data_IF_151852291510
#
_entry.id   IF_151852291510
#
_cell.length_a   1.000
_cell.length_b   1.000
_cell.length_c   1.000
_cell.angle_alpha   90.00
_cell.angle_beta   90.00
_cell.angle_gamma   90.00
#
_symmetry.space_group_name_H-M   'P 1'
#
loop_
_entity.id
_entity.type
_entity.pdbx_description
1 polymer ?
#
# COMPACT_ATOMS: atom_id res chain seq x y z
N UNK A 1 14.86 -7.95 12.93
CA UNK A 1 15.08 -6.70 11.59
C UNK A 1 14.49 -5.33 12.58
N UNK A 2 14.83 -4.21 11.72
CA UNK A 2 14.68 -2.98 12.84
C UNK A 2 13.47 -2.46 12.01
N UNK A 3 12.44 -1.96 12.75
CA UNK A 3 11.35 -1.32 11.80
C UNK A 3 11.37 0.32 10.85
N UNK A 4 10.95 0.59 10.29
CA UNK A 4 10.97 1.63 10.04
C UNK A 4 11.06 2.80 10.76
N UNK A 5 10.01 2.48 11.93
CA UNK A 5 10.01 3.41 13.64
C UNK A 5 11.20 3.93 14.13
N UNK A 6 11.78 2.79 14.35
CA UNK A 6 13.25 1.96 15.17
C UNK A 6 14.37 2.71 14.32
N UNK A 7 14.22 2.39 13.07
CA UNK A 7 15.45 2.77 12.13
C UNK A 7 15.28 4.79 12.11
N UNK A 8 14.43 5.26 12.10
CA UNK A 8 13.94 6.64 11.59
C UNK A 8 14.96 7.22 13.29
N UNK A 9 13.90 6.72 14.09
CA UNK A 9 14.55 7.02 15.74
C UNK A 9 16.10 7.25 15.72
N UNK A 10 16.89 5.74 14.70
CA UNK A 10 17.96 5.65 15.63
C UNK A 10 18.96 6.42 14.40
N UNK A 11 18.59 6.85 13.48
CA UNK A 11 18.72 8.24 12.17
C UNK A 11 18.71 9.40 12.54
N UNK A 12 17.97 9.66 13.68
CA UNK A 12 17.25 11.27 13.76
C UNK A 12 16.60 11.62 12.88
N UNK A 13 15.74 10.74 11.46
CA UNK A 13 14.80 11.23 10.96
C UNK A 13 13.26 11.34 11.43
N UNK A 14 12.90 11.91 11.37
CA UNK A 14 11.49 12.11 11.20
C UNK A 14 10.46 10.95 10.29
N UNK A 15 9.19 10.66 10.82
CA UNK A 15 8.58 10.07 9.95
C UNK A 15 7.09 10.34 10.53
N UNK A 16 6.40 10.97 9.07
CA UNK A 16 5.38 12.13 9.35
C UNK A 16 4.13 10.74 8.34
N UNK A 17 3.19 11.11 8.50
CA UNK A 17 2.23 10.94 7.89
C UNK A 17 1.30 11.56 7.52
N UNK A 18 1.14 11.34 6.15
CA UNK A 18 0.66 12.78 5.04
C UNK A 18 -1.17 11.58 4.26
N UNK A 19 -2.20 12.27 3.93
CA UNK A 19 -2.86 11.98 2.92
C UNK A 19 -2.09 11.89 1.90
N UNK A 20 -2.46 10.72 1.10
CA UNK A 20 -2.24 10.45 -0.05
C UNK A 20 -2.85 11.53 -1.01
N UNK A 21 -1.47 12.01 -1.43
CA UNK A 21 -2.61 13.23 -2.34
C UNK A 21 -2.24 13.38 -4.12
N UNK A 22 -1.02 12.83 -4.50
CA UNK A 22 -0.23 12.19 -5.56
C UNK A 22 1.08 11.12 -4.52
N UNK A 23 1.35 10.42 -6.10
CA UNK A 23 2.46 9.39 -6.01
C UNK A 23 3.33 9.52 -7.30
N UNK A 24 4.43 10.20 -6.85
CA UNK A 24 5.97 10.06 -7.58
C UNK A 24 5.31 11.40 -8.56
N UNK A 25 4.68 12.13 -8.17
CA UNK A 25 4.23 13.57 -8.98
C UNK A 25 2.98 13.15 -9.97
N UNK A 26 2.49 11.39 -10.29
CA UNK A 26 1.26 11.43 -10.83
C UNK A 26 0.09 11.77 -9.69
N UNK A 27 -0.73 11.96 -10.74
CA UNK A 27 -2.18 12.18 -9.63
C UNK A 27 -2.79 11.25 -9.07
N UNK A 28 -3.39 10.98 -7.68
CA UNK A 28 -4.39 9.76 -7.56
C UNK A 28 -5.84 10.15 -7.39
N UNK A 29 -6.23 9.24 -8.32
CA UNK A 29 -7.72 9.02 -8.56
C UNK A 29 -8.36 7.87 -7.92
N UNK A 30 -9.40 7.98 -6.67
CA UNK A 30 -10.26 7.58 -6.18
C UNK A 30 -11.47 7.33 -7.24
N UNK A 31 -11.50 5.81 -7.23
CA UNK A 31 -12.84 5.77 -8.25
C UNK A 31 -13.91 5.11 -6.98
N UNK A 32 -14.66 5.13 -7.66
CA UNK A 32 -16.26 4.47 -7.24
C UNK A 32 -16.42 3.42 -7.93
N UNK A 33 -16.17 2.06 -7.68
CA UNK A 33 -16.11 1.02 -7.78
C UNK A 33 -17.09 -0.30 -7.03
N UNK A 34 -18.37 -0.01 -6.84
CA UNK A 34 -19.45 -0.82 -6.57
C UNK A 34 -18.94 -2.07 -6.26
N UNK A 35 -18.58 -3.23 -5.35
CA UNK A 35 -20.32 -2.24 -4.00
C UNK A 35 -19.05 -1.78 -3.07
N UNK A 36 -17.43 -1.45 -3.40
CA UNK A 36 -16.51 -0.47 -2.61
C UNK A 36 -17.37 0.74 -2.30
N UNK A 37 -17.34 1.15 -1.24
CA UNK A 37 -18.14 2.61 -0.88
C UNK A 37 -16.53 2.94 0.33
N UNK A 38 -16.45 4.18 -0.61
CA UNK A 38 -15.08 5.05 0.64
C UNK A 38 -15.56 5.66 1.95
N UNK A 39 -16.04 5.32 2.66
CA UNK A 39 -15.81 6.16 4.31
C UNK A 39 -14.77 7.24 4.88
N UNK A 40 -15.77 8.12 5.79
CA UNK A 40 -14.85 8.67 6.48
C UNK A 40 -13.70 8.38 7.34
N UNK A 41 -12.52 8.63 7.14
CA UNK A 41 -11.33 7.88 7.88
C UNK A 41 -11.42 8.38 9.21
N UNK A 42 -10.92 7.47 10.45
CA UNK A 42 -10.90 8.31 11.89
C UNK A 42 -9.35 8.53 11.68
N UNK A 43 -8.24 8.50 10.80
CA UNK A 43 -7.13 9.14 10.95
C UNK A 43 -6.75 9.85 9.08
N UNK A 44 -6.51 11.24 9.37
CA UNK A 44 -6.99 12.32 8.28
C UNK A 44 -6.01 11.42 7.46
N UNK A 45 -4.80 11.27 7.52
CA UNK A 45 -3.85 10.61 6.89
C UNK A 45 -3.82 9.39 6.24
N UNK A 46 -5.22 8.85 6.36
CA UNK A 46 -5.75 7.88 5.50
C UNK A 46 -6.74 7.87 4.88
N UNK A 47 -6.93 7.16 3.97
CA UNK A 47 -8.34 6.98 2.40
C UNK A 47 -8.94 5.66 3.08
N UNK A 48 -9.46 5.34 3.02
CA UNK A 48 -10.46 4.10 3.82
C UNK A 48 -11.50 3.82 2.54
N UNK A 49 -11.64 2.67 1.87
CA UNK A 49 -12.80 2.06 1.53
C UNK A 49 -13.35 0.85 1.89
N UNK A 50 -14.15 0.16 1.90
CA UNK A 50 -15.09 -0.74 2.36
C UNK A 50 -15.91 -1.63 1.70
N UNK A 51 -16.03 -2.84 1.48
CA UNK A 51 -16.95 -3.92 0.84
C UNK A 51 -17.74 -3.79 2.11
N UNK A 52 -18.80 -3.22 2.16
CA UNK A 52 -20.15 -4.00 3.50
C UNK A 52 -21.18 -4.80 2.85
N UNK A 53 -21.14 -5.33 1.75
CA UNK A 53 -22.01 -6.39 1.28
C UNK A 53 -20.96 -7.54 1.43
N UNK A 54 -19.61 -7.95 1.71
CA UNK A 54 -18.83 -9.05 2.23
C UNK A 54 -18.86 -9.01 3.55
N UNK A 55 -19.62 -8.22 4.52
CA UNK A 55 -19.61 -8.32 5.70
C UNK A 55 -19.66 -9.73 6.60
N UNK A 56 -18.91 -9.95 7.32
CA UNK A 56 -19.09 -11.11 8.52
C UNK A 56 -18.57 -10.78 9.70
N UNK A 57 -18.40 -11.85 10.52
CA UNK A 57 -18.00 -12.11 11.93
C UNK A 57 -17.39 -10.43 12.30
N UNK A 58 -18.15 -9.33 12.09
CA UNK A 58 -17.98 -7.97 12.43
C UNK A 58 -16.94 -7.56 11.94
N UNK A 59 -16.21 -8.19 10.37
CA UNK A 59 -15.25 -7.35 10.01
C UNK A 59 -16.00 -6.95 8.12
N UNK A 60 -15.48 -5.89 7.83
CA UNK A 60 -15.52 -5.78 6.27
C UNK A 60 -14.03 -5.50 5.68
N UNK A 61 -14.85 -6.25 4.35
CA UNK A 61 -13.31 -6.16 3.99
C UNK A 61 -12.73 -4.54 3.56
N UNK A 62 -11.47 -4.16 3.57
CA UNK A 62 -11.04 -3.09 3.63
C UNK A 62 -9.78 -2.77 2.65
N UNK A 63 -9.92 -1.84 2.26
CA UNK A 63 -8.73 -1.09 1.36
C UNK A 63 -8.32 0.12 1.55
N UNK A 64 -7.23 -0.06 2.42
CA UNK A 64 -6.86 1.74 3.09
C UNK A 64 -5.04 1.34 2.39
N UNK A 65 -5.42 3.11 2.33
CA UNK A 65 -4.23 4.29 1.37
C UNK A 65 -4.04 4.92 2.67
N UNK A 66 -1.92 4.89 2.46
CA UNK A 66 -1.35 5.99 3.93
C UNK A 66 -0.26 6.27 2.60
N UNK A 67 0.34 7.50 3.05
CA UNK A 67 1.72 8.12 2.73
C UNK A 67 2.76 8.19 3.89
N UNK A 68 3.77 7.58 3.60
CA UNK A 68 4.87 8.14 5.09
C UNK A 68 5.71 8.91 4.36
N UNK A 69 6.50 10.05 5.04
CA UNK A 69 7.12 11.01 4.38
C UNK A 69 8.45 10.91 5.76
N UNK A 70 9.22 10.82 5.17
CA UNK A 70 10.76 10.57 6.19
C UNK A 70 11.92 11.45 5.71
N UNK A 71 12.45 12.45 6.74
CA UNK A 71 12.97 13.26 6.68
C UNK A 71 14.27 13.42 7.33
N UNK A 72 15.18 13.62 6.83
CA UNK A 72 15.72 13.73 6.05
C UNK A 72 15.71 12.37 5.30
N UNK A 73 15.47 13.09 3.38
CA UNK A 73 15.93 11.69 2.81
C UNK A 73 16.90 10.57 3.11
N UNK A 74 16.03 9.11 2.76
CA UNK A 74 17.02 8.27 3.30
C UNK A 74 17.25 7.35 1.70
N UNK A 75 17.50 6.50 1.60
CA UNK A 75 17.59 5.22 0.03
C UNK A 75 16.11 5.01 0.19
N UNK A 76 15.40 5.24 -1.06
CA UNK A 76 14.06 4.84 -1.34
C UNK A 76 13.80 3.26 -1.58
N UNK A 77 14.93 2.42 -1.98
CA UNK A 77 14.41 1.39 -1.85
C UNK A 77 14.49 0.19 -0.33
N UNK A 78 15.86 1.13 0.54
CA UNK A 78 16.04 0.65 1.52
C UNK A 78 14.41 0.99 2.42
N UNK A 79 13.40 1.85 2.10
CA UNK A 79 12.51 2.42 2.77
C UNK A 79 11.59 1.80 2.69
N UNK A 80 11.44 1.21 1.30
CA UNK A 80 10.57 0.52 0.45
C UNK A 80 10.47 -1.08 1.46
N UNK A 81 11.55 -1.75 1.18
CA UNK A 81 12.44 -3.28 2.08
C UNK A 81 12.03 -3.24 3.40
N UNK A 82 12.06 -1.84 4.04
CA UNK A 82 11.39 -1.64 5.98
C UNK A 82 10.36 -1.75 5.31
N UNK A 83 9.29 -1.46 4.83
CA UNK A 83 8.28 -1.67 4.83
C UNK A 83 7.46 -2.94 4.26
N UNK A 84 7.92 -3.41 3.42
CA UNK A 84 7.31 -4.80 2.59
C UNK A 84 7.84 -5.37 4.13
N UNK A 85 8.63 -5.37 4.88
CA UNK A 85 9.18 -6.28 5.64
C UNK A 85 8.70 -6.52 7.65
N UNK A 86 7.37 -5.01 7.31
CA UNK A 86 6.37 -5.24 8.38
C UNK A 86 5.40 -6.25 8.34
N UNK A 87 5.36 -6.72 6.94
CA UNK A 87 4.63 -8.11 7.30
C UNK A 87 4.78 -9.61 7.43
N UNK A 88 6.08 -9.42 7.93
CA UNK A 88 6.93 -10.57 8.44
C UNK A 88 6.51 -10.48 10.25
N UNK A 89 5.81 -9.49 10.89
CA UNK A 89 5.69 -9.45 11.64
C UNK A 89 3.96 -9.43 12.51
N UNK A 90 3.42 -10.19 10.73
CA UNK A 90 2.51 -10.76 11.18
C UNK A 90 2.01 -12.13 11.63
N UNK A 91 1.12 -12.77 12.43
CA UNK A 91 1.05 -14.16 13.10
C UNK A 91 0.68 -14.97 11.77
N UNK A 92 1.48 -16.09 11.70
CA UNK A 92 1.31 -17.04 10.95
C UNK A 92 1.24 -16.29 9.23
N UNK A 93 2.20 -15.69 8.94
CA UNK A 93 2.28 -15.16 7.71
C UNK A 93 2.43 -15.70 6.47
N UNK A 94 2.30 -15.98 5.59
CA UNK A 94 2.48 -16.43 4.33
C UNK A 94 2.73 -15.89 3.32
N UNK A 95 3.90 -15.62 2.75
CA UNK A 95 4.17 -15.16 1.48
C UNK A 95 3.31 -15.94 -0.21
N UNK A 96 2.77 -15.51 -0.39
CA UNK A 96 2.24 -16.19 -1.78
C UNK A 96 3.04 -15.20 -3.01
N UNK A 97 2.60 -14.47 -3.01
CA UNK A 97 3.16 -13.49 -4.38
C UNK A 97 4.16 -12.46 -4.10
N UNK A 98 5.25 -11.79 -4.51
CA UNK A 98 6.07 -10.67 -4.40
C UNK A 98 6.57 -10.56 -5.93
N UNK A 99 5.87 -9.32 -6.30
CA UNK A 99 6.73 -8.82 -7.56
C UNK A 99 7.31 -7.24 -7.82
N UNK A 100 8.49 -7.25 -8.45
CA UNK A 100 9.17 -5.81 -7.86
C UNK A 100 8.87 -5.16 -9.42
N UNK A 101 8.67 -3.91 -9.50
CA UNK A 101 8.76 -2.92 -10.30
C UNK A 101 9.50 -1.39 -10.53
N UNK A 102 10.05 -1.00 -11.48
CA UNK A 102 10.48 0.10 -11.62
C UNK A 102 8.94 1.20 -12.09
N UNK A 103 8.90 2.55 -11.78
CA UNK A 103 8.93 3.45 -12.52
C UNK A 103 9.19 4.16 -13.86
N UNK A 104 8.79 4.22 -14.94
CA UNK A 104 8.93 4.29 -16.37
C UNK A 104 9.23 5.95 -16.09
N UNK A 105 10.60 6.42 -16.25
CA UNK A 105 11.01 7.78 -16.34
C UNK A 105 10.78 8.20 -17.70
N UNK A 106 10.38 7.37 -18.56
CA UNK A 106 10.30 8.44 -20.22
C UNK A 106 8.93 8.58 -19.77
N UNK A 107 8.03 8.28 -19.09
CA UNK A 107 6.28 9.00 -19.15
C UNK A 107 6.47 10.19 -17.93
N UNK A 108 7.33 10.72 -17.59
CA UNK A 108 7.70 11.43 -16.91
C UNK A 108 7.41 11.31 -15.29
N UNK A 109 7.37 9.72 -14.74
CA UNK A 109 7.57 9.96 -13.75
C UNK A 109 9.07 9.85 -12.86
N UNK A 110 8.86 10.58 -11.35
CA UNK A 110 10.26 10.36 -10.68
C UNK A 110 10.84 9.07 -10.69
N UNK A 111 11.56 8.86 -10.30
CA UNK A 111 12.49 7.77 -10.15
C UNK A 111 11.61 6.76 -8.61
N UNK A 112 11.22 6.11 -8.92
CA UNK A 112 10.15 4.93 -8.32
C UNK A 112 10.42 3.23 -8.27
N UNK A 113 10.30 3.13 -6.80
CA UNK A 113 9.82 1.73 -6.29
C UNK A 113 8.63 1.30 -6.45
N UNK A 114 8.26 0.06 -6.94
CA UNK A 114 7.55 -0.31 -6.76
C UNK A 114 7.50 -1.89 -6.25
N UNK A 115 6.64 -2.27 -5.24
CA UNK A 115 6.70 -3.81 -5.26
C UNK A 115 5.13 -4.11 -4.71
N UNK A 116 4.71 -5.07 -5.16
CA UNK A 116 3.47 -5.44 -4.57
C UNK A 116 3.51 -7.05 -3.90
N UNK A 117 3.37 -7.23 -2.96
CA UNK A 117 2.71 -8.36 -1.86
C UNK A 117 1.38 -8.46 -1.49
N UNK A 118 1.25 -9.97 -2.34
CA UNK A 118 0.17 -11.20 -1.46
C UNK A 118 0.23 -11.82 -0.38
N UNK A 119 -0.48 -12.18 0.80
CA UNK A 119 -0.31 -13.22 1.38
C UNK A 119 -1.18 -13.57 2.14
N UNK A 120 -1.02 -14.67 3.18
CA UNK A 120 -2.11 -15.03 4.19
C UNK A 120 -1.31 -14.53 5.84
N UNK A 121 -2.40 -14.36 7.03
CA UNK A 121 -1.91 -14.70 8.08
C UNK A 121 -3.47 -14.55 9.14
N UNK A 122 -2.70 -14.88 10.36
CA UNK A 122 -4.07 -14.84 11.52
C UNK A 122 -4.30 -13.59 12.41
N UNK A 123 -5.28 -12.62 12.25
CA UNK A 123 -6.08 -12.20 13.16
C UNK A 123 -7.35 -12.33 13.63
N UNK A 124 -7.45 -11.41 14.74
CA UNK A 124 -9.08 -11.45 14.58
C UNK A 124 -10.02 -10.70 13.42
N UNK A 125 -10.84 -11.23 13.04
CA UNK A 125 -11.37 -12.57 13.61
C UNK A 125 -11.23 -13.93 12.86
N UNK A 126 -10.05 -14.20 11.84
CA UNK A 126 -9.84 -15.48 11.87
C UNK A 126 -8.85 -15.00 10.65
N UNK A 127 -8.33 -16.11 9.72
CA UNK A 127 -7.48 -16.13 8.67
C UNK A 127 -7.74 -15.21 7.62
N UNK A 128 -6.96 -14.35 7.13
CA UNK A 128 -7.29 -13.22 6.96
C UNK A 128 -5.93 -13.32 5.37
N UNK A 129 -6.22 -12.33 4.53
CA UNK A 129 -5.24 -12.47 2.98
C UNK A 129 -5.36 -10.61 3.07
N UNK A 130 -4.00 -10.57 2.94
CA UNK A 130 -3.93 -9.18 2.09
C UNK A 130 -3.05 -9.07 0.78
N UNK A 131 -3.16 -7.69 -0.18
CA UNK A 131 -2.13 -7.35 -0.76
C UNK A 131 -1.95 -6.34 -0.85
N UNK A 132 -0.79 -5.73 -1.09
CA UNK A 132 -0.19 -4.41 -0.66
C UNK A 132 0.69 -3.89 -2.13
N UNK A 133 -0.33 -3.11 -2.58
CA UNK A 133 0.92 -2.16 -3.54
C UNK A 133 1.75 -0.73 -2.64
N UNK A 134 2.84 -0.82 -2.75
CA UNK A 134 3.70 -0.25 -2.16
C UNK A 134 4.72 0.79 -3.10
N UNK A 135 4.66 2.08 -2.86
CA UNK A 135 5.64 3.08 -4.01
C UNK A 135 6.01 3.95 -3.05
N UNK A 136 7.60 3.30 -3.01
CA UNK A 136 8.76 4.81 -3.02
C UNK A 136 9.06 5.72 -4.21
N UNK A 137 9.48 6.89 -3.67
CA UNK A 137 10.06 7.39 -4.49
C UNK A 137 10.81 8.88 -3.59
N UNK A 138 11.75 9.91 -4.16
CA UNK A 138 12.37 10.55 -3.15
C UNK A 138 12.68 11.98 -4.06
N UNK A 139 12.70 13.12 -3.34
CA UNK A 139 12.86 14.28 -3.71
C UNK A 139 14.28 14.62 -3.25
N UNK A 140 14.67 15.85 -3.34
CA UNK A 140 15.86 16.89 -2.56
C UNK A 140 15.35 16.70 -1.03
N UNK A 141 14.68 16.75 -0.18
CA UNK A 141 13.90 16.93 0.90
C UNK A 141 13.64 15.99 1.68
N UNK A 142 12.93 14.69 1.13
CA UNK A 142 12.48 13.44 2.10
C UNK A 142 12.34 12.36 0.74
N UNK A 143 12.13 11.25 1.73
CA UNK A 143 11.72 9.90 0.75
C UNK A 143 9.88 9.71 1.51
N UNK A 144 9.17 9.14 0.01
CA UNK A 144 8.10 8.70 0.83
C UNK A 144 7.46 7.61 0.29
N UNK A 145 6.64 7.40 1.19
CA UNK A 145 6.38 5.82 1.13
C UNK A 145 4.79 5.44 0.88
N UNK A 146 4.42 5.31 -0.32
CA UNK A 146 2.90 5.26 -0.31
C UNK A 146 2.99 3.85 -0.48
N UNK A 147 1.23 3.55 0.23
CA UNK A 147 0.93 1.94 0.55
C UNK A 147 -0.66 1.83 0.43
N UNK A 148 -0.63 0.86 -0.61
CA UNK A 148 -2.92 1.05 -0.75
C UNK A 148 -2.59 -0.88 -0.33
N UNK A 149 -3.63 -1.15 1.15
CA UNK A 149 -3.17 -2.12 1.61
C UNK A 149 -4.76 -2.89 1.23
N UNK A 150 -4.70 -3.89 0.99
CA UNK A 150 -6.04 -4.23 0.57
C UNK A 150 -6.58 -5.95 2.03
N UNK A 151 -7.63 -6.06 2.66
CA UNK A 151 -7.59 -7.27 3.87
C UNK A 151 -8.84 -8.03 3.36
N UNK A 152 -9.01 -8.56 3.33
CA UNK A 152 -10.11 -9.60 3.42
C UNK A 152 -9.90 -10.91 4.01
N UNK A 153 -10.82 -11.78 4.19
CA UNK A 153 -10.48 -13.15 4.78
C UNK A 153 -9.57 -14.01 3.76
N UNK A 154 -9.24 -14.86 3.92
CA UNK A 154 -7.87 -15.89 3.23
C UNK A 154 -9.01 -16.37 1.55
N UNK A 155 -9.72 -16.67 2.14
CA UNK A 155 -10.91 -17.86 0.64
C UNK A 155 -11.02 -16.17 -0.49
N UNK A 156 -11.33 -15.14 0.08
CA UNK A 156 -12.04 -13.96 -0.90
C UNK A 156 -10.66 -13.67 -1.92
N UNK A 157 -10.72 -14.17 -2.90
CA UNK A 157 -9.59 -14.10 -3.51
C UNK A 157 -9.76 -12.73 -4.35
N UNK A 158 -11.33 -12.95 -5.11
CA UNK A 158 -11.84 -11.91 -5.91
C UNK A 158 -12.40 -10.23 -5.45
N UNK A 159 -12.25 -10.56 -4.10
CA UNK A 159 -12.38 -8.93 -3.49
C UNK A 159 -11.04 -8.61 -3.47
N UNK A 160 -9.50 -8.76 -3.11
CA UNK A 160 -8.62 -8.38 -3.31
C UNK A 160 -8.39 -7.44 -4.89
N UNK A 161 -8.99 -8.43 -6.19
CA UNK A 161 -8.75 -7.95 -7.17
C UNK A 161 -9.74 -6.92 -7.76
N UNK A 162 -10.78 -6.90 -7.02
CA UNK A 162 -12.04 -5.99 -7.09
C UNK A 162 -11.62 -4.49 -6.45
N UNK A 163 -10.92 -4.56 -5.47
CA UNK A 163 -10.12 -3.30 -4.50
C UNK A 163 -9.65 -2.86 -5.38
N UNK A 164 -8.70 -3.19 -5.85
CA UNK A 164 -7.53 -2.96 -6.66
C UNK A 164 -7.80 -2.17 -8.51
N UNK A 165 -9.26 -1.94 -8.22
CA UNK A 165 -9.90 -1.20 -9.13
C UNK A 165 -10.58 0.00 -8.95
N UNK A 166 -9.78 0.24 -7.33
CA UNK A 166 -10.49 1.94 -6.81
C UNK A 166 -9.77 2.52 -6.65
N UNK A 167 -8.33 2.32 -6.93
CA UNK A 167 -7.46 3.37 -6.88
C UNK A 167 -6.73 3.35 -8.67
N UNK A 168 -6.90 4.50 -9.22
CA UNK A 168 -5.71 5.12 -10.09
C UNK A 168 -4.28 6.28 -9.73
N UNK A 169 -3.16 5.31 -10.14
CA UNK A 169 -2.16 6.14 -10.37
C UNK A 169 -2.00 6.18 -11.48
N UNK A 170 -2.15 7.67 -11.73
CA UNK A 170 -2.32 8.52 -13.32
C UNK A 170 -3.42 8.08 -13.83
N UNK A 171 -2.94 7.39 -15.16
CA UNK A 171 -4.09 6.38 -15.93
C UNK A 171 -4.59 5.19 -15.24
N UNK A 172 -4.01 4.70 -14.82
CA UNK A 172 -3.63 3.08 -14.33
C UNK A 172 -4.08 2.82 -13.56
N UNK A 173 -5.05 1.72 -13.26
CA UNK A 173 -5.53 0.94 -11.55
C UNK A 173 -4.38 0.64 -10.95
N UNK A 174 -4.21 0.14 -9.75
CA UNK A 174 -3.53 -0.68 -8.77
C UNK A 174 -3.31 -1.60 -9.49
N UNK A 175 -4.21 -2.37 -9.98
CA UNK A 175 -4.42 -3.79 -10.92
C UNK A 175 -3.65 -3.39 -12.18
N UNK A 176 -3.36 -2.78 -12.86
CA UNK A 176 -2.86 -2.60 -14.10
C UNK A 176 -1.57 -2.67 -13.90
N UNK A 177 -0.97 -1.56 -12.74
CA UNK A 177 0.25 -1.49 -12.36
C UNK A 177 0.97 -2.94 -11.97
N UNK A 178 0.25 -3.74 -10.89
CA UNK A 178 0.99 -5.24 -11.07
C UNK A 178 0.56 -5.98 -11.97
N UNK A 179 -0.03 -5.68 -12.40
CA UNK A 179 0.15 -6.41 -14.31
C UNK A 179 1.06 -6.25 -15.16
N UNK A 180 1.55 -5.18 -15.17
CA UNK A 180 2.87 -4.50 -15.99
C UNK A 180 3.59 -4.85 -14.89
N UNK A 181 3.88 -4.84 -13.72
CA UNK A 181 5.27 -5.56 -12.96
C UNK A 181 5.21 -7.14 -13.16
N UNK A 182 4.46 -7.55 -13.79
CA UNK A 182 4.19 -9.10 -13.69
C UNK A 182 5.44 -9.47 -15.45
N UNK A 183 5.33 -8.57 -16.12
CA UNK A 183 5.48 -8.59 -17.65
C UNK A 183 4.65 -9.33 -18.49
#
# INVERSE_FOLDING_TARGET
MTSIQEYCASTGRALEASPPMAVAGQPLTWVDSPPWQRIESPEPSAVIYVDPGAHRDGFSPNAVATCARVAPAMDTEQAVEMIVATADALADWTLLEEVAGEGDESAGAVTSIYRYLRGTYTAEPGEMATSSLIVGWSDDEATYVFQFVITGWREDVSVHDDAMSCLLIGEWTAGQIVDAMRG
#
